data_IF_130169990592
#
_entry.id   IF_130169990592
#
_cell.length_a   1.000
_cell.length_b   1.000
_cell.length_c   1.000
_cell.angle_alpha   90.00
_cell.angle_beta   90.00
_cell.angle_gamma   90.00
#
_symmetry.space_group_name_H-M   'P 1'
#
loop_
_entity.id
_entity.type
_entity.pdbx_description
1 polymer ?
#
# COMPACT_ATOMS: atom_id res chain seq x y z
N UNK A 1 1.47 -58.66 6.26
CA UNK A 1 0.65 -57.40 5.95
C UNK A 1 1.32 -56.83 5.95
N UNK A 2 1.70 -56.12 4.95
CA UNK A 2 2.82 -55.27 4.25
C UNK A 2 1.97 -54.22 3.00
N UNK A 3 2.03 -52.67 3.67
CA UNK A 3 1.16 -51.55 3.19
C UNK A 3 2.69 -50.77 2.48
N UNK A 4 2.69 -51.06 1.57
CA UNK A 4 3.44 -50.10 0.45
C UNK A 4 3.34 -48.18 0.87
N UNK A 5 4.16 -47.77 1.41
CA UNK A 5 3.55 -46.32 1.06
C UNK A 5 3.52 -45.58 -0.51
N UNK A 6 2.43 -45.14 -0.27
CA UNK A 6 2.12 -44.63 -1.93
C UNK A 6 2.50 -43.29 -2.23
N UNK A 7 3.55 -42.87 -3.05
CA UNK A 7 4.15 -42.13 -3.46
C UNK A 7 3.29 -40.86 -3.95
N UNK A 8 3.40 -39.60 -3.06
CA UNK A 8 2.11 -38.09 -3.43
C UNK A 8 2.95 -37.90 -4.78
N UNK A 9 2.09 -37.80 -5.77
CA UNK A 9 2.78 -37.12 -6.89
C UNK A 9 3.05 -35.47 -6.64
N UNK A 10 4.20 -35.19 -7.06
CA UNK A 10 4.45 -33.29 -7.26
C UNK A 10 3.14 -32.93 -7.53
N UNK A 11 2.37 -32.01 -6.89
CA UNK A 11 1.69 -30.93 -7.07
C UNK A 11 2.27 -30.49 -8.19
N UNK A 12 1.44 -29.84 -8.93
CA UNK A 12 2.29 -29.11 -10.17
C UNK A 12 2.17 -27.48 -9.68
N UNK A 13 2.90 -26.79 -9.35
CA UNK A 13 3.63 -25.07 -9.65
C UNK A 13 2.91 -24.83 -10.85
N UNK A 14 1.55 -24.04 -11.04
CA UNK A 14 1.72 -23.40 -12.52
C UNK A 14 2.26 -22.31 -12.29
N UNK A 15 3.58 -21.59 -13.55
CA UNK A 15 4.46 -20.99 -13.94
C UNK A 15 4.20 -20.01 -14.50
N UNK A 16 2.58 -19.30 -14.21
CA UNK A 16 1.94 -18.10 -14.27
C UNK A 16 2.37 -17.19 -13.84
N UNK A 17 3.32 -16.05 -14.13
CA UNK A 17 3.77 -14.69 -13.07
C UNK A 17 2.42 -14.17 -13.17
N UNK A 18 1.55 -14.42 -12.72
CA UNK A 18 0.20 -13.43 -12.73
C UNK A 18 0.73 -12.14 -11.98
N UNK A 19 0.43 -11.15 -12.90
CA UNK A 19 0.73 -10.25 -12.11
C UNK A 19 0.05 -9.60 -11.12
N UNK A 20 1.07 -9.19 -9.74
CA UNK A 20 0.29 -9.23 -8.46
C UNK A 20 -0.55 -7.45 -8.36
N UNK A 21 -1.50 -7.61 -9.16
CA UNK A 21 -2.08 -6.18 -9.60
C UNK A 21 -3.68 -6.55 -9.94
N UNK A 22 -4.53 -5.78 -9.47
CA UNK A 22 -6.25 -5.82 -10.28
C UNK A 22 -6.32 -4.59 -10.97
N UNK A 23 -6.29 -4.32 -12.17
CA UNK A 23 -6.72 -3.78 -12.82
C UNK A 23 -7.44 -2.61 -12.96
N UNK A 24 -8.92 -3.53 -12.67
CA UNK A 24 -10.52 -2.87 -12.34
C UNK A 24 -10.26 -1.68 -10.94
N UNK A 25 -9.44 -2.14 -10.12
CA UNK A 25 -9.12 -1.11 -8.75
C UNK A 25 -8.01 0.00 -9.33
N UNK A 26 -7.25 -0.18 -10.13
CA UNK A 26 -6.43 0.47 -10.92
C UNK A 26 -7.14 1.68 -11.55
N UNK A 27 -7.73 1.36 -12.66
CA UNK A 27 -8.52 2.25 -13.59
C UNK A 27 -9.82 3.23 -13.01
N UNK A 28 -10.59 2.27 -11.64
CA UNK A 28 -11.26 3.23 -10.46
C UNK A 28 -10.64 4.69 -9.77
N UNK A 29 -9.08 3.94 -9.31
CA UNK A 29 -8.65 5.33 -8.88
C UNK A 29 -8.18 5.98 -9.93
N UNK A 30 -7.91 5.83 -11.08
CA UNK A 30 -7.17 6.94 -12.18
C UNK A 30 -8.73 7.29 -12.21
N UNK A 31 -10.13 6.85 -12.43
CA UNK A 31 -10.66 7.89 -12.88
C UNK A 31 -11.17 8.97 -12.01
N UNK A 32 -10.50 9.00 -11.07
CA UNK A 32 -11.28 9.91 -9.65
C UNK A 32 -9.49 10.82 -9.36
N UNK A 33 -8.17 10.49 -10.35
CA UNK A 33 -7.37 10.82 -9.87
C UNK A 33 -7.21 12.50 -9.94
N UNK A 34 -7.98 13.38 -10.69
CA UNK A 34 -7.94 15.02 -10.34
C UNK A 34 -8.03 15.94 -9.36
N UNK A 35 -9.14 14.61 -8.66
CA UNK A 35 -9.72 15.07 -7.54
C UNK A 35 -9.22 14.93 -6.05
N UNK A 36 -7.64 14.23 -6.68
CA UNK A 36 -6.98 13.75 -4.86
C UNK A 36 -6.45 14.64 -4.37
N UNK A 37 -6.42 15.62 -4.22
CA UNK A 37 -6.28 17.03 -3.96
C UNK A 37 -7.28 17.84 -3.04
N UNK A 38 -8.46 17.76 -3.65
CA UNK A 38 -9.64 18.30 -3.32
C UNK A 38 -10.24 18.19 -1.76
N UNK A 39 -10.07 18.93 -1.32
CA UNK A 39 -10.36 18.51 0.16
C UNK A 39 -11.67 18.18 1.10
N UNK A 40 -13.16 18.35 -0.66
CA UNK A 40 -13.94 18.14 0.09
C UNK A 40 -14.61 17.22 -1.51
N UNK A 41 -13.70 16.07 -1.79
CA UNK A 41 -13.37 15.18 -2.58
C UNK A 41 -14.29 13.95 -1.78
N UNK A 42 -14.23 12.94 -2.74
CA UNK A 42 -14.44 11.26 -2.62
C UNK A 42 -13.17 11.23 -1.52
N UNK A 43 -11.83 11.27 -1.69
CA UNK A 43 -10.79 11.62 -0.73
C UNK A 43 -10.35 12.29 0.13
N UNK A 44 -11.92 13.54 1.10
CA UNK A 44 -11.75 13.65 1.73
C UNK A 44 -11.64 13.35 3.29
N UNK A 45 -11.89 12.06 3.71
CA UNK A 45 -11.41 11.30 4.42
C UNK A 45 -9.99 11.04 4.86
N UNK A 46 -9.01 10.81 3.59
CA UNK A 46 -7.90 10.58 3.53
C UNK A 46 -7.05 12.03 4.08
N UNK A 47 -7.32 13.43 3.46
CA UNK A 47 -7.36 14.79 4.38
C UNK A 47 -7.52 14.69 5.75
N UNK A 48 -8.55 14.99 5.87
CA UNK A 48 -9.26 14.53 7.49
C UNK A 48 -7.81 13.45 8.03
N UNK A 49 -7.82 12.43 7.85
CA UNK A 49 -7.05 11.66 8.68
C UNK A 49 -5.27 11.67 8.47
N UNK A 50 -5.36 12.69 7.71
CA UNK A 50 -3.76 12.74 7.28
C UNK A 50 -2.30 13.29 8.66
N UNK A 51 -2.89 14.02 9.51
CA UNK A 51 -2.00 14.61 10.22
C UNK A 51 -2.34 13.68 12.00
N UNK A 52 -3.33 12.78 11.68
CA UNK A 52 -3.42 11.93 13.07
C UNK A 52 -2.65 10.63 12.60
N UNK A 53 -2.53 9.98 11.57
CA UNK A 53 -1.75 9.05 10.56
C UNK A 53 -0.23 9.60 10.95
N UNK A 54 0.12 10.98 10.36
CA UNK A 54 1.29 11.33 10.29
C UNK A 54 2.04 11.16 11.63
N UNK A 55 1.50 12.26 12.38
CA UNK A 55 1.44 12.00 14.08
C UNK A 55 1.70 10.65 14.43
N UNK A 56 1.23 9.75 14.49
CA UNK A 56 1.59 8.43 14.67
C UNK A 56 2.78 7.97 14.08
N UNK A 57 2.85 7.91 12.60
CA UNK A 57 4.27 7.20 12.00
C UNK A 57 5.15 7.91 12.67
N UNK A 58 5.51 9.35 13.08
CA UNK A 58 6.72 9.67 13.37
C UNK A 58 6.77 9.49 14.85
N UNK A 59 5.74 9.33 15.90
CA UNK A 59 5.80 8.65 16.96
C UNK A 59 6.30 7.37 16.72
N UNK A 60 6.00 6.27 15.80
CA UNK A 60 6.62 4.98 15.61
C UNK A 60 7.64 5.24 15.49
N UNK A 61 8.11 5.96 14.76
CA UNK A 61 9.70 6.00 14.05
C UNK A 61 10.75 6.37 15.15
N UNK A 62 10.22 6.40 16.00
CA UNK A 62 10.77 7.38 17.22
C UNK A 62 11.01 8.93 17.59
N UNK A 63 9.68 9.39 16.98
CA UNK A 63 9.43 11.04 17.45
C UNK A 63 10.54 11.64 16.19
N UNK A 64 11.01 11.06 15.05
CA UNK A 64 11.26 12.16 13.76
C UNK A 64 11.59 11.09 13.09
N UNK A 65 11.27 11.62 12.01
CA UNK A 65 11.88 11.04 10.27
C UNK A 65 12.98 11.56 9.63
N UNK A 66 14.29 12.69 10.30
CA UNK A 66 15.25 13.04 10.08
C UNK A 66 16.11 11.68 9.70
N UNK A 67 17.07 11.68 8.27
CA UNK A 67 17.68 10.62 7.91
C UNK A 67 17.05 9.34 7.88
N UNK A 68 15.91 9.26 7.97
CA UNK A 68 15.64 8.10 7.23
C UNK A 68 14.57 8.37 6.00
N UNK A 69 15.36 6.91 5.13
CA UNK A 69 14.26 6.51 3.90
C UNK A 69 13.23 6.28 3.78
N UNK A 70 12.21 6.82 3.50
CA UNK A 70 11.15 6.26 3.66
C UNK A 70 10.35 5.91 2.68
N UNK A 71 9.34 4.61 2.45
CA UNK A 71 8.81 4.55 1.28
C UNK A 71 7.33 4.28 1.44
N UNK A 72 6.27 4.58 0.46
CA UNK A 72 4.89 5.07 1.23
C UNK A 72 3.97 4.28 -0.23
N UNK A 73 4.03 3.06 -0.19
CA UNK A 73 3.69 1.78 -1.14
C UNK A 73 1.83 2.09 -1.53
N UNK A 74 1.34 2.37 -2.81
CA UNK A 74 0.25 2.77 -2.85
C UNK A 74 -0.02 4.67 -2.29
N UNK A 75 0.99 5.09 -2.55
CA UNK A 75 0.93 6.49 -2.37
C UNK A 75 -0.10 7.51 -3.02
N UNK A 76 -0.44 6.63 -4.39
CA UNK A 76 -1.60 7.41 -4.93
C UNK A 76 -0.97 8.93 -5.52
N UNK A 77 -2.25 9.54 -4.84
CA UNK A 77 -1.97 11.17 -5.65
C UNK A 77 -1.08 11.85 -4.17
N UNK A 78 -0.38 11.34 -3.36
CA UNK A 78 0.44 11.63 -2.34
C UNK A 78 0.38 12.54 -1.11
N UNK A 79 -0.77 12.39 -0.67
CA UNK A 79 -1.09 12.82 0.37
C UNK A 79 -0.45 12.52 1.36
N UNK A 80 -0.06 11.55 2.04
CA UNK A 80 0.79 11.13 3.05
C UNK A 80 2.21 11.50 2.45
N UNK A 81 2.54 10.77 1.34
CA UNK A 81 3.93 10.58 1.07
C UNK A 81 4.42 12.38 1.02
N UNK A 82 3.95 13.35 0.55
CA UNK A 82 4.12 14.51 0.75
C UNK A 82 4.33 15.31 2.38
N UNK A 83 3.60 14.83 3.36
CA UNK A 83 3.76 15.21 4.82
C UNK A 83 4.86 14.18 4.88
N UNK A 84 5.12 13.11 4.85
CA UNK A 84 6.02 12.44 5.03
C UNK A 84 7.49 13.60 4.99
N UNK A 85 7.73 13.63 4.02
CA UNK A 85 8.74 14.59 3.17
C UNK A 85 8.89 15.91 3.57
N UNK A 86 7.91 15.95 4.41
CA UNK A 86 7.77 17.60 5.18
C UNK A 86 7.95 17.56 6.22
N UNK A 87 8.07 16.48 7.23
CA UNK A 87 8.11 15.76 8.31
C UNK A 87 10.10 15.25 8.72
N UNK A 88 10.52 14.94 8.10
CA UNK A 88 12.27 14.55 8.23
C UNK A 88 12.81 14.53 7.15
#
# INVERSE_FOLDING_TARGET
>A
MSTSPSASSPVPVDSSTAANVDQAELDKFQALASRWWDPDSEFKPLHDINPLRLEWIVQQAGGSLSGLNVVDVGCGGGILTEALAKAG
#
